data_IF_018044846911
#
_entry.id   IF_018044846911
#
_cell.length_a   1.000
_cell.length_b   1.000
_cell.length_c   1.000
_cell.angle_alpha   90.00
_cell.angle_beta   90.00
_cell.angle_gamma   90.00
#
_symmetry.space_group_name_H-M   'P 1'
#
loop_
_entity.id
_entity.type
_entity.pdbx_description
1 polymer ?
#
# COMPACT_ATOMS: atom_id res chain seq x y z
N UNK A 1 22.60 14.88 8.98
CA UNK A 1 22.62 15.07 7.45
C UNK A 1 23.72 14.88 6.69
N UNK A 2 24.10 14.18 6.04
CA UNK A 2 25.28 13.28 5.33
C UNK A 2 25.46 14.88 4.56
N UNK A 3 27.19 15.06 4.08
CA UNK A 3 27.59 15.91 3.02
C UNK A 3 26.81 16.00 1.96
N UNK A 4 26.84 14.59 1.20
CA UNK A 4 25.58 14.75 0.32
C UNK A 4 24.49 15.44 0.01
N UNK A 5 24.00 15.29 1.34
CA UNK A 5 22.55 15.82 1.22
C UNK A 5 22.23 17.04 1.11
N UNK A 6 23.25 17.54 1.74
CA UNK A 6 23.52 18.91 2.15
C UNK A 6 24.48 19.81 0.33
N UNK A 7 25.02 18.87 -0.32
CA UNK A 7 25.41 19.49 -1.43
C UNK A 7 24.14 19.14 -2.31
N UNK A 8 23.34 18.56 -2.30
CA UNK A 8 22.15 18.12 -3.03
C UNK A 8 20.80 19.37 -2.84
N UNK A 9 20.46 19.84 -1.42
CA UNK A 9 19.89 20.86 -1.08
C UNK A 9 20.48 22.11 -1.83
N UNK A 10 21.79 22.49 -1.63
CA UNK A 10 22.36 23.66 -2.34
C UNK A 10 22.40 23.63 -4.09
N UNK A 11 22.71 22.51 -4.83
CA UNK A 11 22.08 22.32 -6.22
C UNK A 11 21.19 22.08 -6.85
N UNK A 12 20.62 21.53 -5.79
CA UNK A 12 19.07 21.41 -6.66
C UNK A 12 17.59 22.66 -5.98
N UNK A 13 18.03 22.89 -4.65
CA UNK A 13 16.97 23.94 -4.19
C UNK A 13 17.95 25.36 -4.05
N UNK A 14 18.67 25.65 -3.66
CA UNK A 14 19.86 27.01 -3.87
C UNK A 14 19.63 27.32 -2.30
N UNK A 15 19.26 25.88 -1.46
CA UNK A 15 19.73 26.51 0.20
C UNK A 15 20.61 25.60 0.61
N UNK A 16 21.48 27.05 1.08
CA UNK A 16 22.26 26.83 1.97
C UNK A 16 22.04 26.83 3.26
N UNK A 17 22.07 25.72 4.18
CA UNK A 17 21.27 25.25 5.35
C UNK A 17 22.40 25.68 6.50
N UNK A 18 23.46 25.92 6.04
CA UNK A 18 24.55 27.28 7.13
C UNK A 18 23.86 28.21 7.37
N UNK A 19 23.12 29.13 6.64
CA UNK A 19 22.95 30.13 6.44
C UNK A 19 21.44 30.32 6.56
N UNK A 20 20.21 29.61 6.11
CA UNK A 20 19.03 29.83 6.19
C UNK A 20 18.43 28.25 6.59
N UNK A 21 17.52 28.39 8.05
CA UNK A 21 16.65 26.88 8.15
C UNK A 21 15.72 26.33 7.26
N UNK A 22 15.66 24.94 7.14
CA UNK A 22 14.71 24.35 6.39
C UNK A 22 13.19 24.53 6.90
N UNK A 23 12.14 24.50 5.66
CA UNK A 23 11.07 24.56 6.11
C UNK A 23 10.66 23.44 5.81
N UNK A 24 9.96 22.10 6.65
CA UNK A 24 10.15 20.83 6.67
C UNK A 24 8.03 20.54 7.10
N UNK A 25 7.81 19.51 6.43
CA UNK A 25 6.62 18.94 7.00
C UNK A 25 6.36 17.78 6.94
N UNK A 26 5.57 17.18 7.58
CA UNK A 26 5.48 15.67 7.65
C UNK A 26 4.62 15.22 6.12
N UNK A 27 5.35 13.69 5.48
CA UNK A 27 5.32 13.35 4.49
C UNK A 27 4.91 11.85 5.08
N UNK A 28 4.06 10.98 3.49
CA UNK A 28 4.09 9.90 3.50
C UNK A 28 5.17 9.17 3.57
N UNK A 29 5.46 8.36 4.23
CA UNK A 29 7.39 7.62 3.42
C UNK A 29 6.96 6.23 4.22
N UNK A 30 5.86 5.24 5.11
CA UNK A 30 6.84 4.35 5.10
C UNK A 30 4.84 3.24 5.25
N UNK A 31 4.57 2.04 4.16
CA UNK A 31 3.92 1.43 5.11
C UNK A 31 4.05 -0.35 5.84
N UNK A 32 3.34 0.39 7.21
CA UNK A 32 3.48 -0.99 7.76
C UNK A 32 2.93 -1.73 7.91
N UNK A 33 1.59 -1.18 7.08
CA UNK A 33 0.81 -2.83 6.53
C UNK A 33 1.25 -3.66 5.26
N UNK A 34 0.62 -4.67 4.75
CA UNK A 34 1.12 -5.40 3.33
C UNK A 34 0.29 -6.83 3.32
N UNK A 35 0.96 -7.14 2.66
CA UNK A 35 0.51 -8.89 2.46
C UNK A 35 0.82 -9.55 3.81
N UNK A 36 -0.20 -10.01 4.24
CA UNK A 36 -0.02 -11.34 5.64
C UNK A 36 1.14 -12.47 5.82
N UNK A 37 1.99 -12.37 6.05
CA UNK A 37 2.91 -13.11 6.00
C UNK A 37 3.19 -13.93 7.02
N UNK A 38 3.32 -15.46 7.09
CA UNK A 38 4.29 -15.82 8.36
C UNK A 38 5.88 -15.53 8.18
N UNK A 39 6.71 -16.44 9.14
CA UNK A 39 8.02 -16.33 9.64
C UNK A 39 8.66 -16.27 8.51
N UNK A 40 8.24 -17.31 7.78
CA UNK A 40 9.11 -18.00 6.19
C UNK A 40 8.99 -16.76 5.13
N UNK A 41 7.84 -16.31 4.98
CA UNK A 41 7.68 -15.10 4.34
C UNK A 41 6.69 -15.70 3.11
N UNK A 42 6.21 -16.76 3.70
CA UNK A 42 4.97 -17.49 2.94
C UNK A 42 3.25 -16.77 3.15
N UNK A 43 2.78 -16.65 2.45
CA UNK A 43 1.32 -15.99 1.96
C UNK A 43 0.65 -16.96 2.49
N UNK A 44 -1.03 -16.38 2.78
CA UNK A 44 -1.85 -17.58 2.28
C UNK A 44 -2.13 -17.97 1.08
N UNK A 45 -1.85 -17.96 -0.08
CA UNK A 45 -1.30 -18.43 -1.17
C UNK A 45 -0.41 -19.56 -1.52
N UNK A 46 -1.16 -20.90 -1.47
CA UNK A 46 0.34 -21.40 -1.60
C UNK A 46 1.15 -21.67 -2.61
N UNK A 47 2.72 -21.26 -2.55
CA UNK A 47 3.74 -20.60 -3.19
C UNK A 47 3.99 -19.32 -3.50
N UNK A 48 3.31 -18.76 -3.33
CA UNK A 48 3.01 -16.97 -3.18
C UNK A 48 4.14 -16.90 -1.69
N UNK A 49 5.02 -15.80 -2.21
CA UNK A 49 6.23 -15.12 -0.88
C UNK A 49 5.72 -13.63 -1.33
N UNK A 50 6.35 -13.07 -0.07
CA UNK A 50 6.05 -11.54 0.43
C UNK A 50 7.54 -11.31 1.51
N UNK A 51 8.01 -10.51 1.34
CA UNK A 51 8.85 -10.24 1.91
C UNK A 51 8.97 -8.28 1.59
N UNK A 52 9.76 -7.66 2.49
CA UNK A 52 9.85 -6.06 2.19
C UNK A 52 8.74 -5.22 2.81
N UNK A 53 8.60 -4.09 2.47
CA UNK A 53 7.39 -2.88 2.41
C UNK A 53 6.41 -3.69 1.42
N UNK A 54 6.25 -4.52 0.86
CA UNK A 54 5.42 -5.22 0.20
C UNK A 54 4.57 -6.11 1.24
N UNK A 55 5.05 -6.65 2.50
CA UNK A 55 4.43 -7.69 3.74
C UNK A 55 4.44 -6.36 4.72
N UNK A 56 3.17 -7.21 5.36
CA UNK A 56 3.01 -6.80 6.94
C UNK A 56 3.07 -7.65 8.05
N UNK A 57 2.42 -6.95 9.15
CA UNK A 57 2.08 -7.66 9.87
C UNK A 57 3.32 -8.08 11.38
N UNK A 58 4.60 -7.83 10.56
CA UNK A 58 5.74 -7.72 11.61
C UNK A 58 6.29 -5.99 12.25
N UNK A 59 5.79 -5.17 11.79
CA UNK A 59 6.41 -3.66 12.01
C UNK A 59 5.24 -3.16 12.89
N UNK A 60 4.21 -3.59 13.22
CA UNK A 60 3.33 -3.42 14.07
C UNK A 60 2.65 -1.98 13.84
N UNK A 61 2.27 -1.26 14.52
CA UNK A 61 1.43 -0.32 14.35
C UNK A 61 2.33 1.53 14.05
N UNK A 62 3.70 1.06 14.18
CA UNK A 62 4.48 2.21 13.88
C UNK A 62 6.17 1.30 13.18
N UNK A 63 6.59 1.06 12.56
CA UNK A 63 7.61 1.09 12.50
C UNK A 63 9.23 1.61 12.83
N UNK A 64 9.68 0.94 13.40
CA UNK A 64 11.44 1.63 14.29
C UNK A 64 11.93 2.42 13.27
N UNK A 65 12.55 2.87 13.35
CA UNK A 65 13.26 4.39 12.79
C UNK A 65 14.93 2.94 12.14
N UNK A 66 15.00 3.22 11.04
CA UNK A 66 16.66 2.64 10.83
C UNK A 66 16.11 0.89 10.36
N UNK A 67 15.08 0.06 11.36
CA UNK A 67 14.82 -0.85 10.44
C UNK A 67 14.03 -1.52 9.12
N UNK A 68 13.71 -0.64 8.49
CA UNK A 68 13.80 -0.76 6.78
C UNK A 68 14.25 -1.81 6.10
N UNK A 69 16.00 -1.26 5.93
CA UNK A 69 16.79 -1.84 5.17
C UNK A 69 17.17 -3.03 5.69
N UNK A 70 17.13 -3.27 7.29
CA UNK A 70 17.47 -4.58 7.88
C UNK A 70 16.36 -5.51 7.33
N UNK A 71 15.14 -5.11 7.39
CA UNK A 71 13.94 -5.92 7.31
C UNK A 71 13.93 -6.19 5.55
N UNK A 72 14.09 -5.55 4.91
CA UNK A 72 14.72 -6.07 3.50
C UNK A 72 15.37 -7.16 3.26
N UNK A 73 16.52 -6.73 4.00
CA UNK A 73 17.43 -7.94 3.16
C UNK A 73 17.50 -9.00 4.38
N UNK A 74 16.80 -8.96 5.88
CA UNK A 74 16.24 -10.12 6.41
C UNK A 74 15.69 -10.74 5.83
N UNK A 75 14.51 -10.33 5.63
CA UNK A 75 13.13 -10.72 5.11
C UNK A 75 13.15 -11.54 3.50
N UNK A 76 14.00 -10.69 2.93
CA UNK A 76 14.50 -11.09 1.50
C UNK A 76 15.09 -12.33 1.60
N UNK A 77 15.91 -12.10 2.39
CA UNK A 77 16.76 -13.77 2.35
C UNK A 77 15.64 -15.11 2.54
N UNK A 78 15.42 -14.73 3.80
CA UNK A 78 14.83 -15.74 4.68
C UNK A 78 13.73 -16.67 3.48
N UNK A 79 12.65 -15.24 3.04
CA UNK A 79 11.54 -15.79 2.17
C UNK A 79 12.33 -16.19 0.59
N UNK A 80 13.39 -16.02 0.09
CA UNK A 80 13.70 -15.64 -1.07
C UNK A 80 14.52 -17.80 -0.39
N UNK A 81 15.17 -18.02 0.27
CA UNK A 81 15.73 -19.68 0.48
C UNK A 81 14.51 -20.22 0.81
N UNK A 82 13.61 -19.87 1.14
CA UNK A 82 12.57 -20.59 1.54
C UNK A 82 11.80 -20.75 0.35
N UNK A 83 11.14 -20.33 -0.40
CA UNK A 83 10.73 -20.41 -2.12
C UNK A 83 11.89 -21.24 -3.14
N UNK A 84 13.12 -20.73 -2.99
CA UNK A 84 13.73 -22.00 -3.69
C UNK A 84 13.60 -23.09 -3.18
N UNK A 85 13.69 -23.41 -1.98
CA UNK A 85 13.53 -24.52 -1.34
C UNK A 85 12.06 -25.63 -2.07
N UNK A 86 10.62 -24.60 -1.49
CA UNK A 86 9.71 -24.70 -2.01
C UNK A 86 9.54 -24.90 -3.91
N UNK A 87 10.29 -24.32 -4.45
CA UNK A 87 10.02 -24.83 -5.80
C UNK A 87 10.62 -26.29 -6.29
N UNK A 88 12.00 -26.14 -5.80
CA UNK A 88 12.68 -27.62 -6.16
C UNK A 88 12.01 -28.84 -5.71
N UNK A 89 10.63 -28.57 -5.08
CA UNK A 89 9.36 -29.73 -4.87
C UNK A 89 8.34 -29.30 -5.46
N UNK A 90 7.99 -28.84 -6.40
CA UNK A 90 7.19 -29.24 -7.04
C UNK A 90 7.30 -28.65 -8.94
N UNK A 91 6.29 -29.26 -9.60
CA UNK A 91 6.82 -29.01 -10.70
C UNK A 91 6.25 -27.85 -11.37
N UNK A 92 6.39 -27.27 -12.71
CA UNK A 92 6.39 -26.07 -13.17
C UNK A 92 4.69 -26.12 -13.72
N UNK A 93 4.07 -25.41 -13.13
CA UNK A 93 2.85 -25.03 -13.48
C UNK A 93 2.97 -24.20 -14.69
N UNK A 94 2.39 -24.68 -15.70
CA UNK A 94 2.22 -23.49 -17.19
C UNK A 94 1.29 -23.36 -16.90
N UNK A 95 1.25 -21.58 -17.58
CA UNK A 95 -0.10 -20.21 -17.30
C UNK A 95 -1.50 -20.55 -17.67
N UNK A 96 -1.70 -20.52 -17.25
CA UNK A 96 -3.76 -20.88 -17.68
C UNK A 96 -3.89 -19.26 -18.82
N UNK A 97 -4.39 -19.99 -20.26
CA UNK A 97 -4.79 -18.91 -20.69
C UNK A 97 -5.76 -17.79 -20.30
N UNK A 98 -6.54 -18.21 -19.80
CA UNK A 98 -7.59 -17.73 -18.60
C UNK A 98 -6.58 -16.29 -17.92
N UNK A 99 -5.98 -17.24 -16.88
CA UNK A 99 -5.07 -16.13 -16.09
C UNK A 99 -4.46 -15.12 -17.36
N UNK A 100 -3.84 -15.05 -17.95
CA UNK A 100 -3.18 -14.32 -19.48
C UNK A 100 -4.55 -13.19 -19.97
N UNK A 101 -5.55 -13.59 -20.30
CA UNK A 101 -6.13 -12.81 -20.90
C UNK A 101 -6.80 -11.91 -19.80
N UNK A 102 -7.49 -12.39 -18.31
CA UNK A 102 -7.30 -11.27 -17.06
C UNK A 102 -6.25 -10.10 -17.36
N UNK A 103 -4.88 -10.81 -17.29
CA UNK A 103 -4.15 -9.82 -17.14
C UNK A 103 -3.69 -8.98 -18.07
N UNK A 104 -4.17 -9.39 -19.30
CA UNK A 104 -4.70 -8.08 -20.68
C UNK A 104 -6.02 -7.13 -20.87
N UNK A 105 -6.38 -7.79 -20.35
CA UNK A 105 -7.50 -7.28 -20.03
C UNK A 105 -7.94 -5.05 -19.76
N UNK A 106 -6.64 -5.31 -19.03
CA UNK A 106 -6.27 -3.59 -18.50
C UNK A 106 -6.18 -2.56 -19.68
N UNK A 107 -4.83 -3.54 -20.04
CA UNK A 107 -4.80 -3.02 -21.84
C UNK A 107 -5.76 -3.04 -22.53
N UNK A 108 -6.64 -3.96 -23.38
CA UNK A 108 -7.54 -3.63 -24.01
C UNK A 108 -8.52 -2.73 -23.58
N UNK A 109 -9.03 -2.68 -22.12
CA UNK A 109 -9.72 -1.86 -21.92
C UNK A 109 -9.16 -0.10 -21.90
N UNK A 110 -7.86 0.10 -21.56
CA UNK A 110 -7.38 1.49 -21.55
C UNK A 110 -7.16 2.14 -22.55
N UNK A 111 -6.82 1.07 -24.28
CA UNK A 111 -6.91 1.20 -25.67
C UNK A 111 -7.53 1.16 -26.38
N UNK A 112 -8.81 0.65 -26.05
CA UNK A 112 -10.31 0.79 -26.79
C UNK A 112 -11.11 2.42 -26.91
N UNK A 113 -11.64 2.40 -27.94
CA UNK A 113 -12.36 3.56 -28.30
C UNK A 113 -13.70 4.04 -27.25
N UNK A 114 -13.78 5.20 -26.73
CA UNK A 114 -14.60 5.96 -25.80
C UNK A 114 -15.19 7.24 -26.18
N UNK A 115 -16.42 7.24 -25.91
CA UNK A 115 -16.64 9.08 -25.75
C UNK A 115 -16.55 9.22 -25.03
N UNK A 116 -16.08 8.90 -23.25
CA UNK A 116 -15.29 9.84 -22.68
C UNK A 116 -13.56 9.27 -22.50
N UNK A 117 -12.68 9.88 -22.25
CA UNK A 117 -11.22 9.90 -22.62
C UNK A 117 -10.65 10.31 -20.70
N UNK A 118 -10.38 9.65 -20.16
CA UNK A 118 -9.87 10.09 -19.04
C UNK A 118 -8.41 9.87 -18.90
N UNK A 119 -7.27 10.98 -18.69
CA UNK A 119 -6.57 10.61 -18.58
C UNK A 119 -5.57 10.18 -17.34
N UNK A 120 -5.11 8.42 -17.38
CA UNK A 120 -4.52 8.02 -16.30
C UNK A 120 -3.97 8.90 -15.76
N UNK A 121 -3.31 9.53 -15.13
CA UNK A 121 -2.36 10.62 -14.73
C UNK A 121 -3.59 11.40 -14.10
N UNK A 122 -4.28 11.77 -14.63
CA UNK A 122 -5.65 12.74 -13.37
C UNK A 122 -6.51 11.93 -12.64
N UNK A 123 -6.48 10.53 -13.30
CA UNK A 123 -6.45 9.84 -11.87
C UNK A 123 -5.80 9.28 -10.72
N UNK A 124 -4.64 9.21 -11.33
CA UNK A 124 -3.95 9.34 -10.21
C UNK A 124 -3.81 10.27 -9.31
N UNK A 125 -3.67 11.55 -10.17
CA UNK A 125 -4.03 12.57 -9.20
C UNK A 125 -4.51 12.92 -7.96
N UNK A 126 -5.82 12.06 -8.61
CA UNK A 126 -7.32 12.51 -7.54
C UNK A 126 -6.79 11.76 -6.59
N UNK A 127 -6.90 10.30 -6.75
CA UNK A 127 -6.31 9.47 -5.64
C UNK A 127 -5.40 9.93 -4.77
N UNK A 128 -4.44 10.21 -5.07
CA UNK A 128 -3.00 11.06 -4.31
C UNK A 128 -3.54 12.49 -3.51
N UNK A 129 -4.36 13.28 -4.22
CA UNK A 129 -4.86 14.47 -3.38
C UNK A 129 -5.98 13.86 -2.47
N UNK A 130 -6.77 12.85 -3.09
CA UNK A 130 -7.65 12.35 -2.12
C UNK A 130 -6.92 11.97 -0.54
N UNK A 131 -5.91 11.10 -0.51
CA UNK A 131 -4.92 10.68 -0.05
C UNK A 131 -4.81 11.57 1.38
N UNK A 132 -4.03 12.47 0.69
CA UNK A 132 -3.18 13.64 1.35
C UNK A 132 -4.61 14.36 2.22
N UNK A 133 -5.81 15.00 2.02
CA UNK A 133 -6.36 15.41 2.30
C UNK A 133 -7.23 14.31 3.37
N UNK A 134 -7.50 13.32 3.15
CA UNK A 134 -8.31 12.51 3.73
C UNK A 134 -8.57 11.73 5.00
N UNK A 135 -7.11 11.23 4.16
CA UNK A 135 -6.38 10.11 5.64
C UNK A 135 -4.46 10.45 6.34
N UNK A 136 -4.71 11.82 6.10
CA UNK A 136 -3.60 12.24 6.89
C UNK A 136 -3.36 11.89 8.27
N UNK A 137 -2.41 12.21 8.78
CA UNK A 137 -1.89 11.44 10.58
C UNK A 137 -3.16 11.42 11.16
N UNK A 138 -3.78 12.83 11.37
CA UNK A 138 -5.23 12.78 12.02
C UNK A 138 -6.77 13.20 10.97
N UNK A 139 -7.15 12.34 11.68
CA UNK A 139 -8.10 11.48 10.80
C UNK A 139 -9.31 11.32 12.06
N UNK A 140 -10.54 11.52 10.63
CA UNK A 140 -12.11 11.06 12.19
C UNK A 140 -13.17 10.51 10.94
N UNK A 141 -13.87 10.02 11.29
CA UNK A 141 -14.77 8.71 10.50
C UNK A 141 -15.49 9.63 9.79
N UNK A 142 -16.06 10.45 10.01
CA UNK A 142 -16.84 12.15 8.89
C UNK A 142 -15.93 12.11 7.57
N UNK A 143 -14.61 12.59 7.33
CA UNK A 143 -13.64 12.70 6.71
C UNK A 143 -12.93 11.71 5.71
N UNK A 144 -12.91 10.79 6.93
CA UNK A 144 -12.61 9.35 5.50
C UNK A 144 -13.56 8.62 5.06
N UNK A 145 -15.11 8.64 5.63
CA UNK A 145 -15.74 8.40 4.60
C UNK A 145 -15.78 9.21 3.66
N UNK A 146 -15.82 9.77 3.73
CA UNK A 146 -15.92 11.22 2.40
C UNK A 146 -14.47 10.97 1.34
N UNK A 147 -13.50 10.77 2.01
CA UNK A 147 -12.32 9.96 0.91
C UNK A 147 -12.63 8.95 0.39
N UNK A 148 -13.41 7.60 1.35
CA UNK A 148 -13.53 6.39 0.67
C UNK A 148 -14.44 6.62 -0.25
N UNK A 149 -15.62 7.46 -0.55
CA UNK A 149 -16.53 7.64 -1.38
C UNK A 149 -16.17 7.88 -2.80
N UNK A 150 -15.12 8.69 -2.55
CA UNK A 150 -14.52 9.84 -3.64
C UNK A 150 -13.35 8.27 -4.37
N UNK A 151 -12.62 7.46 -3.53
CA UNK A 151 -12.04 6.31 -4.09
C UNK A 151 -12.98 5.56 -4.48
N UNK A 152 -13.93 4.91 -4.16
CA UNK A 152 -14.95 4.36 -5.06
C UNK A 152 -15.72 4.97 -6.64
N UNK A 153 -15.78 6.19 -5.99
CA UNK A 153 -16.41 7.07 -7.29
C UNK A 153 -15.10 6.62 -8.22
N UNK A 154 -13.85 7.03 -8.25
CA UNK A 154 -12.79 6.63 -9.06
C UNK A 154 -12.68 5.33 -9.47
N UNK A 155 -13.36 4.15 -8.62
CA UNK A 155 -12.96 2.64 -9.22
C UNK A 155 -13.71 2.71 -10.05
N UNK A 156 -15.00 3.36 -9.92
CA UNK A 156 -16.41 3.44 -11.28
C UNK A 156 -15.38 3.88 -12.26
N UNK A 157 -14.92 5.04 -12.48
CA UNK A 157 -14.45 5.74 -13.64
C UNK A 157 -13.07 4.84 -14.59
N UNK A 158 -12.61 3.72 -13.83
CA UNK A 158 -11.63 3.29 -13.65
C UNK A 158 -11.63 2.75 -15.28
N UNK A 159 -13.13 2.70 -16.25
CA UNK A 159 -12.93 1.76 -17.14
C UNK A 159 -13.80 2.92 -18.07
N UNK A 160 -12.94 4.44 -18.04
CA UNK A 160 -13.17 5.91 -18.81
C UNK A 160 -11.81 5.72 -19.21
N UNK A 161 -10.96 5.18 -18.40
CA UNK A 161 -9.08 5.34 -18.45
C UNK A 161 -9.57 5.25 -20.52
N UNK A 162 -8.11 5.93 -20.82
CA UNK A 162 -7.49 6.10 -22.25
C UNK A 162 -6.46 6.29 -22.48
N UNK A 163 -5.79 5.43 -22.85
CA UNK A 163 -4.47 5.25 -23.04
C UNK A 163 -4.08 5.49 -24.52
N UNK A 164 -3.88 6.02 -25.87
CA UNK A 164 -3.35 5.96 -27.06
C UNK A 164 -2.81 4.84 -27.34
N UNK A 165 -3.14 3.70 -28.13
CA UNK A 165 -2.43 2.74 -28.80
C UNK A 165 -1.71 3.00 -29.76
N UNK A 166 -0.31 2.16 -29.71
CA UNK A 166 1.21 2.15 -29.98
C UNK A 166 2.22 1.60 -30.11
N UNK A 167 2.71 1.18 -30.95
CA UNK A 167 3.61 0.16 -31.42
C UNK A 167 5.05 0.11 -30.25
N UNK A 168 4.77 0.97 -29.42
CA UNK A 168 6.43 1.42 -28.35
C UNK A 168 6.08 1.10 -27.40
N UNK A 169 6.85 1.53 -26.00
CA UNK A 169 6.41 1.81 -24.93
C UNK A 169 5.79 2.55 -24.57
N UNK A 170 4.80 2.49 -23.80
CA UNK A 170 3.24 3.71 -23.84
C UNK A 170 3.49 4.01 -22.16
N UNK A 171 4.11 4.94 -21.47
CA UNK A 171 4.12 5.74 -20.10
C UNK A 171 2.30 5.47 -20.12
N UNK A 172 1.46 6.00 -20.66
CA UNK A 172 -0.14 5.83 -20.17
C UNK A 172 -0.56 4.82 -19.70
N UNK A 173 -0.30 3.75 -20.55
CA UNK A 173 -0.65 2.32 -20.23
C UNK A 173 0.22 1.60 -18.69
N UNK A 174 1.08 2.32 -18.58
CA UNK A 174 1.71 1.14 -16.91
C UNK A 174 1.15 2.55 -16.20
N UNK A 175 1.03 3.78 -16.35
CA UNK A 175 -0.07 4.53 -15.52
C UNK A 175 -1.57 4.43 -15.16
N UNK A 176 -2.56 3.92 -16.07
CA UNK A 176 -3.53 3.14 -16.12
C UNK A 176 -3.18 1.75 -15.11
N UNK A 177 -2.18 1.18 -15.36
CA UNK A 177 -2.06 -0.37 -14.45
C UNK A 177 -1.80 0.25 -12.99
N UNK A 178 -1.25 1.03 -13.07
CA UNK A 178 -0.50 1.97 -11.36
C UNK A 178 -1.71 2.58 -10.60
N UNK A 179 -2.84 3.04 -11.33
CA UNK A 179 -4.14 3.59 -10.92
C UNK A 179 -5.06 2.59 -10.93
N UNK A 180 -4.94 1.60 -11.63
CA UNK A 180 -6.26 0.43 -10.92
C UNK A 180 -5.04 -0.09 -9.32
N UNK A 181 -3.90 0.07 -9.45
CA UNK A 181 -3.60 -0.48 -8.39
C UNK A 181 -3.84 0.20 -6.83
N UNK A 182 -3.63 1.43 -7.61
CA UNK A 182 -3.30 2.40 -6.43
C UNK A 182 -5.11 3.26 -5.91
N UNK A 183 -6.10 2.58 -6.79
CA UNK A 183 -7.52 2.62 -6.09
C UNK A 183 -7.78 1.18 -5.00
N UNK A 184 -7.59 0.35 -5.65
CA UNK A 184 -7.46 -0.94 -4.40
C UNK A 184 -6.39 -0.83 -3.65
N UNK A 185 -5.15 -0.40 -3.62
CA UNK A 185 -4.31 0.13 -2.17
C UNK A 185 -4.77 1.55 -1.26
N UNK A 186 -5.59 2.30 -1.76
CA UNK A 186 -6.35 2.76 -0.96
C UNK A 186 -7.99 2.70 -0.57
N UNK A 187 -8.28 1.81 -1.09
CA UNK A 187 -9.88 1.86 -0.57
C UNK A 187 -9.28 0.76 0.21
N UNK A 188 -8.57 -0.25 0.58
CA UNK A 188 -7.81 -1.14 1.65
C UNK A 188 -7.57 -0.32 2.36
N UNK A 189 -7.00 1.20 2.64
CA UNK A 189 -6.49 1.98 3.60
C UNK A 189 -7.69 2.45 3.86
N UNK A 190 -8.39 3.21 3.80
CA UNK A 190 -9.64 3.73 4.16
C UNK A 190 -9.92 2.66 4.76
N UNK A 191 -10.40 1.87 4.30
CA UNK A 191 -11.64 1.05 5.02
C UNK A 191 -11.08 -0.09 6.23
N UNK A 192 -9.59 -0.12 5.91
CA UNK A 192 -9.15 -0.54 7.20
C UNK A 192 -9.04 0.50 8.46
N UNK A 193 -8.61 2.03 8.15
CA UNK A 193 -8.64 2.91 9.19
C UNK A 193 -9.89 3.44 9.64
N UNK A 194 -11.25 2.96 8.52
CA UNK A 194 -12.66 3.12 9.38
C UNK A 194 -12.87 2.11 10.75
N UNK A 195 -12.55 0.61 9.73
CA UNK A 195 -12.55 -0.31 10.85
C UNK A 195 -12.58 -0.34 12.42
N UNK A 196 -10.85 0.07 12.34
CA UNK A 196 -10.56 0.44 13.18
C UNK A 196 -11.01 1.87 14.12
N UNK A 197 -11.58 2.21 15.41
CA UNK A 197 -12.13 2.83 16.21
C UNK A 197 -11.37 2.71 17.50
N UNK A 198 -9.76 3.19 17.76
CA UNK A 198 -8.69 3.41 18.33
C UNK A 198 -7.94 4.24 17.87
N UNK A 199 -7.08 4.76 18.59
CA UNK A 199 -5.83 5.64 18.04
C UNK A 199 -4.54 4.56 18.26
N UNK A 200 -3.77 4.07 17.40
CA UNK A 200 -2.66 3.44 17.95
C UNK A 200 -1.55 3.69 16.83
N UNK A 201 0.04 4.07 17.31
CA UNK A 201 1.00 3.99 16.47
C UNK A 201 1.11 5.49 16.03
N UNK A 202 0.84 5.07 14.54
CA UNK A 202 0.68 6.10 13.11
C UNK A 202 -0.91 6.39 12.80
N UNK A 203 -1.58 5.28 13.44
CA UNK A 203 -3.32 5.54 13.40
C UNK A 203 -3.70 6.27 14.27
N UNK A 204 -3.37 7.41 13.94
CA UNK A 204 -4.16 8.52 15.13
C UNK A 204 -5.65 9.33 14.52
N UNK A 205 -6.76 9.05 15.40
CA UNK A 205 -8.36 9.26 15.27
C UNK A 205 -8.68 10.42 16.44
N UNK A 206 -9.36 11.71 15.88
CA UNK A 206 -9.60 12.24 16.90
C UNK A 206 -10.85 12.39 17.35
N UNK A 207 -11.78 11.54 16.99
CA UNK A 207 -12.71 10.53 17.71
C UNK A 207 -13.04 9.35 18.09
N UNK A 208 -11.61 8.67 18.10
CA UNK A 208 -11.44 7.76 19.16
C UNK A 208 -9.68 7.88 19.78
N UNK A 209 -9.67 9.13 20.34
CA UNK A 209 -8.43 9.53 20.66
C UNK A 209 -7.44 8.69 21.57
N UNK A 210 -7.62 7.17 22.51
CA UNK A 210 -7.42 6.39 23.02
C UNK A 210 -7.15 5.21 22.29
N UNK A 211 -6.17 4.69 22.95
CA UNK A 211 -5.47 2.74 22.82
C UNK A 211 -6.52 2.26 23.34
N UNK A 212 -7.15 1.08 22.39
CA UNK A 212 -8.17 0.10 23.08
C UNK A 212 -7.69 -1.24 23.54
N UNK A 213 -6.74 -1.04 24.20
CA UNK A 213 -6.16 -2.76 24.36
C UNK A 213 -7.08 -3.90 24.39
N UNK A 214 -8.34 -3.51 25.03
CA UNK A 214 -9.26 -4.77 25.24
C UNK A 214 -9.78 -5.24 24.01
N UNK A 215 -10.46 -4.15 22.68
CA UNK A 215 -10.98 -4.84 21.70
C UNK A 215 -9.98 -4.15 20.52
N UNK A 216 -9.21 -4.00 20.59
CA UNK A 216 -8.17 -3.72 19.21
C UNK A 216 -6.65 -3.67 19.26
N UNK A 217 -6.46 -4.51 20.16
CA UNK A 217 -4.80 -5.75 20.42
C UNK A 217 -4.72 -6.40 19.40
N UNK A 218 -4.87 -6.26 18.23
CA UNK A 218 -4.98 -7.28 16.83
C UNK A 218 -4.42 -6.82 16.15
N UNK A 219 -4.38 -7.54 14.90
CA UNK A 219 -4.04 -7.14 13.49
C UNK A 219 -5.34 -6.81 12.60
N UNK A 220 -5.73 -6.10 11.53
CA UNK A 220 -6.90 -5.96 11.01
C UNK A 220 -6.38 -6.35 9.81
N UNK A 221 -7.26 -7.50 9.33
CA UNK A 221 -6.77 -8.49 8.07
C UNK A 221 -7.81 -8.16 7.03
N UNK A 222 -7.88 -7.79 5.92
CA UNK A 222 -8.45 -7.65 4.89
C UNK A 222 -8.59 -8.74 3.98
N UNK A 223 -9.69 -9.69 3.35
CA UNK A 223 -9.92 -10.10 2.37
C UNK A 223 -10.99 -9.58 1.63
N UNK A 224 -10.50 -10.47 0.00
CA UNK A 224 -11.21 -10.12 -0.32
C UNK A 224 -12.17 -11.26 -0.93
N UNK A 225 -14.08 -11.05 -0.68
CA UNK A 225 -14.65 -11.64 -0.62
C UNK A 225 -15.75 -11.39 -1.70
N UNK A 226 -15.76 -12.19 -2.98
CA UNK A 226 -16.40 -11.74 -4.79
C UNK A 226 -16.53 -10.15 -4.70
N UNK A 227 -15.36 -9.96 -4.78
CA UNK A 227 -14.77 -8.53 -5.34
C UNK A 227 -15.19 -7.74 -4.18
N UNK A 228 -15.14 -7.69 -3.06
CA UNK A 228 -15.55 -6.58 -2.36
C UNK A 228 -14.36 -6.92 -1.03
N UNK A 229 -14.27 -6.04 -0.18
CA UNK A 229 -13.12 -6.18 0.41
C UNK A 229 -14.21 -6.23 2.04
N UNK A 230 -13.41 -7.04 2.77
CA UNK A 230 -13.91 -7.35 4.30
C UNK A 230 -13.06 -7.96 5.17
N UNK A 231 -13.01 -7.08 6.36
CA UNK A 231 -12.32 -6.28 7.36
C UNK A 231 -12.69 -7.60 8.19
N UNK A 232 -11.46 -7.79 9.55
CA UNK A 232 -11.66 -9.18 10.15
C UNK A 232 -10.58 -8.99 11.15
N UNK A 233 -10.50 -8.64 12.65
CA UNK A 233 -9.50 -8.97 13.46
C UNK A 233 -8.21 -10.38 13.70
N UNK A 234 -7.35 -10.34 13.74
CA UNK A 234 -6.89 -11.47 13.91
C UNK A 234 -5.84 -10.89 15.00
N UNK A 235 -5.72 -12.31 16.09
CA UNK A 235 -5.18 -11.88 17.46
C UNK A 235 -3.55 -11.77 16.75
N UNK A 236 -2.68 -10.84 17.34
CA UNK A 236 -1.56 -10.83 17.92
C UNK A 236 -0.13 -12.25 18.69
N UNK A 237 0.58 -12.74 17.67
CA UNK A 237 0.70 -13.79 18.58
C UNK A 237 2.05 -13.45 19.11
N UNK A 238 1.79 -13.47 20.74
CA UNK A 238 3.31 -13.30 21.48
C UNK A 238 3.68 -14.58 21.87
N UNK A 239 5.27 -14.11 21.35
CA UNK A 239 6.30 -15.41 21.74
C UNK A 239 7.05 -15.10 23.07
N UNK A 240 7.72 -14.06 23.09
CA UNK A 240 9.00 -13.55 24.36
C UNK A 240 8.35 -12.58 25.19
N UNK A 241 7.56 -11.34 24.72
CA UNK A 241 7.48 -10.67 25.01
C UNK A 241 5.96 -10.13 25.25
N UNK A 242 4.92 -10.58 26.35
CA UNK A 242 3.69 -10.13 26.41
C UNK A 242 3.38 -9.00 26.90
N UNK A 243 2.69 -8.18 26.34
CA UNK A 243 2.20 -6.69 27.31
C UNK A 243 1.09 -6.74 28.80
N UNK A 244 1.68 -6.10 29.46
CA UNK A 244 0.46 -6.51 30.35
C UNK A 244 -0.62 -6.14 30.19
N UNK A 245 -2.06 -6.96 30.85
CA UNK A 245 -3.51 -6.68 30.63
C UNK A 245 -3.62 -4.85 30.64
#
# INVERSE_FOLDING_TARGET
>A
MTPKHYQFLIDAAGLDLAKTPLEVAPASHYQCGGIFINEKGQTTVGGLFACGEAAGNFQGANRLAGSALCDTQTTGAAAGACAADEAKKKDLIPPDEKDLNEAYEIIDMVTASKSKKIKPIAVKTEILETMDKYIAPFRDGKNMEKGLSIIRGLKEELSNMYAPDFSRYNLEITEAIEAKLMVDAAELTFGSAMFRTESRGHHNRTDYPDEDNKNWRCHTIVKNKDGRATYSKKDVIYTRMKPED
#
